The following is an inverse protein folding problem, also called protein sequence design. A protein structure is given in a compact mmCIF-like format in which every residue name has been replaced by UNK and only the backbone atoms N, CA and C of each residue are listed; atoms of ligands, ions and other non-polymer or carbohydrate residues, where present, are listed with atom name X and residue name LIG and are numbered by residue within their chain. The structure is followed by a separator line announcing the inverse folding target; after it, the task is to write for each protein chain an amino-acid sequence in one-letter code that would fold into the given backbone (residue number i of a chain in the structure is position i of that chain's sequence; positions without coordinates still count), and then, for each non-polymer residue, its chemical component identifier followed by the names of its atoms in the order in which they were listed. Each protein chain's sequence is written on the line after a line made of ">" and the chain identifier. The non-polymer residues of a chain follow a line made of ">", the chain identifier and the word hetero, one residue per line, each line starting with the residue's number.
data_IF_724785073838
#
_entry.id   IF_724785073838
#
_cell.length_a   1.000
_cell.length_b   1.000
_cell.length_c   1.000
_cell.angle_alpha   90.00
_cell.angle_beta   90.00
_cell.angle_gamma   90.00
#
_symmetry.space_group_name_H-M   'P 1'
#
loop_
_entity.id
_entity.type
_entity.pdbx_description
1 polymer ?
#
# COMPACT_ATOMS: atom_id res chain seq x y z
N UNK A 1 -3.97 -26.90 12.21
CA UNK A 1 -4.06 -26.53 13.40
C UNK A 1 -4.24 -25.31 13.79
N UNK A 2 -4.88 -24.56 14.84
CA UNK A 2 -5.57 -23.32 15.34
C UNK A 2 -4.19 -23.61 16.61
N UNK A 3 -3.05 -23.25 16.48
CA UNK A 3 -2.48 -23.18 17.65
C UNK A 3 -3.09 -21.77 18.53
N UNK A 4 -3.77 -22.59 19.64
CA UNK A 4 -4.23 -21.54 20.45
C UNK A 4 -2.73 -20.82 20.58
N UNK A 5 -2.62 -19.41 20.14
CA UNK A 5 -1.70 -18.51 20.60
C UNK A 5 -1.64 -18.15 22.19
N UNK A 6 -0.61 -17.97 22.59
CA UNK A 6 -0.81 -18.28 24.39
C UNK A 6 -0.74 -16.55 24.56
N UNK A 7 -1.50 -16.40 25.64
CA UNK A 7 -1.24 -14.69 26.16
C UNK A 7 -0.13 -14.25 26.24
N UNK A 8 0.82 -14.63 26.44
CA UNK A 8 2.33 -13.93 25.93
C UNK A 8 2.12 -13.26 24.26
N UNK A 9 2.10 -14.44 23.55
CA UNK A 9 1.80 -13.65 22.04
C UNK A 9 1.03 -12.59 21.77
N UNK A 10 -0.18 -12.55 22.32
CA UNK A 10 -0.54 -11.47 22.08
C UNK A 10 -0.51 -10.05 23.06
N UNK A 11 -0.02 -10.27 24.04
CA UNK A 11 0.65 -9.14 24.53
C UNK A 11 1.86 -8.33 24.10
N UNK A 12 2.67 -9.31 23.47
CA UNK A 12 4.41 -9.04 22.94
C UNK A 12 3.68 -8.12 21.16
N UNK A 13 2.71 -9.25 20.52
CA UNK A 13 2.22 -8.31 19.46
C UNK A 13 1.53 -6.28 19.99
N UNK A 14 1.11 -6.65 20.84
CA UNK A 14 0.28 -5.26 21.39
C UNK A 14 1.43 -4.38 21.95
N UNK A 15 2.53 -5.01 22.47
CA UNK A 15 3.81 -3.85 22.79
C UNK A 15 4.60 -3.60 21.63
N UNK A 16 4.78 -3.94 20.93
CA UNK A 16 5.70 -4.31 19.41
C UNK A 16 4.72 -2.94 18.42
N UNK A 17 3.39 -3.21 18.45
CA UNK A 17 2.66 -2.51 17.72
C UNK A 17 3.07 -0.38 18.00
N UNK A 18 3.12 -0.72 19.56
CA UNK A 18 3.60 1.04 19.97
C UNK A 18 4.68 0.99 19.77
N UNK A 19 4.87 1.91 18.40
CA UNK A 19 6.38 2.47 18.19
C UNK A 19 7.15 3.51 19.28
N UNK A 20 8.37 3.42 19.66
CA UNK A 20 8.66 4.58 20.47
C UNK A 20 8.83 5.88 19.35
N UNK A 21 9.69 6.94 20.28
CA UNK A 21 10.39 8.12 19.21
C UNK A 21 11.14 7.74 18.38
N UNK A 22 12.07 6.97 18.68
CA UNK A 22 13.35 6.57 17.58
C UNK A 22 12.93 5.58 16.48
N UNK A 23 12.01 4.79 16.92
CA UNK A 23 11.04 4.02 15.96
C UNK A 23 10.53 4.53 14.87
N UNK A 24 9.64 5.68 15.41
CA UNK A 24 8.89 6.43 14.72
C UNK A 24 10.07 7.18 13.72
N UNK A 25 10.49 8.01 14.22
CA UNK A 25 11.61 9.00 13.13
C UNK A 25 12.69 8.15 12.36
N UNK A 26 12.87 6.69 12.51
CA UNK A 26 13.13 5.88 11.64
C UNK A 26 12.51 5.31 10.17
N UNK A 27 11.28 5.56 11.13
CA UNK A 27 9.99 4.76 9.77
C UNK A 27 10.09 5.95 8.78
N UNK A 28 9.99 7.14 9.16
CA UNK A 28 9.87 8.21 8.45
C UNK A 28 11.28 8.44 7.70
N UNK A 29 12.25 8.62 7.96
CA UNK A 29 13.63 8.18 7.16
C UNK A 29 13.13 7.06 6.24
N UNK A 30 12.88 6.00 6.81
CA UNK A 30 12.68 4.59 5.75
C UNK A 30 12.30 5.59 4.56
N UNK A 31 10.52 6.13 4.70
CA UNK A 31 9.69 6.30 3.81
C UNK A 31 10.70 7.54 2.65
N UNK A 32 10.88 8.52 3.07
CA UNK A 32 12.08 9.60 2.48
C UNK A 32 12.91 8.71 1.84
N UNK A 33 13.73 7.98 1.85
CA UNK A 33 14.42 6.68 1.26
C UNK A 33 13.27 6.30 -0.45
N UNK A 34 12.74 5.59 0.61
CA UNK A 34 11.53 5.01 -0.54
C UNK A 34 10.93 5.99 -1.61
N UNK A 35 10.87 7.21 -1.12
CA UNK A 35 10.03 8.02 -1.81
C UNK A 35 10.90 8.87 -2.91
N UNK A 36 12.33 8.43 -2.86
CA UNK A 36 13.02 8.94 -3.67
C UNK A 36 13.22 7.77 -4.61
N UNK A 37 13.34 6.74 -4.35
CA UNK A 37 13.08 5.48 -5.32
C UNK A 37 11.75 5.47 -6.26
N UNK A 38 11.06 5.88 -5.46
CA UNK A 38 9.66 5.52 -6.39
C UNK A 38 8.88 7.05 -7.11
N UNK A 39 9.49 7.71 -7.01
CA UNK A 39 9.52 9.59 -7.36
C UNK A 39 10.86 9.18 -8.70
N UNK A 40 11.67 8.56 -8.70
CA UNK A 40 12.73 8.29 -9.60
C UNK A 40 11.85 6.99 -10.47
N UNK A 41 11.54 6.22 -9.96
CA UNK A 41 10.87 4.78 -10.97
C UNK A 41 9.76 5.88 -11.71
N UNK A 42 8.54 6.59 -10.88
CA UNK A 42 7.12 7.05 -11.49
C UNK A 42 7.95 8.02 -12.77
N UNK A 43 9.09 8.70 -12.93
CA UNK A 43 9.49 9.86 -13.87
C UNK A 43 10.06 9.35 -14.73
N UNK A 44 10.78 7.52 -14.09
CA UNK A 44 11.35 6.70 -15.67
C UNK A 44 10.21 6.35 -16.29
N UNK A 45 8.90 5.21 -15.63
CA UNK A 45 8.10 4.75 -16.33
C UNK A 45 7.08 5.28 -16.99
N UNK A 46 6.63 6.85 -16.92
CA UNK A 46 6.21 7.68 -17.34
C UNK A 46 6.98 8.63 -18.78
N UNK A 47 8.11 8.31 -18.74
CA UNK A 47 8.77 9.09 -19.92
C UNK A 47 9.75 8.05 -20.80
N UNK A 48 9.84 7.05 -20.39
CA UNK A 48 10.18 5.93 -21.30
C UNK A 48 9.66 5.29 -22.33
N UNK A 49 10.16 4.59 -23.30
CA UNK A 49 9.56 4.28 -24.83
C UNK A 49 8.43 2.66 -24.28
N UNK A 50 7.24 2.84 -23.63
CA UNK A 50 6.61 1.58 -22.91
C UNK A 50 6.13 1.11 -24.43
N UNK A 51 6.25 0.37 -25.31
CA UNK A 51 6.11 -0.77 -26.54
C UNK A 51 6.65 -1.75 -26.14
N UNK A 52 8.06 -1.78 -25.49
CA UNK A 52 9.19 -2.75 -25.18
C UNK A 52 8.92 -2.96 -23.53
N UNK A 53 8.32 -2.37 -22.42
CA UNK A 53 8.68 -2.44 -21.04
C UNK A 53 7.37 -3.73 -20.84
N UNK A 54 8.10 -4.74 -20.01
CA UNK A 54 6.57 -5.87 -19.44
C UNK A 54 6.98 -5.02 -17.59
N UNK A 55 5.61 -5.57 -16.91
CA UNK A 55 5.34 -5.45 -15.72
C UNK A 55 6.60 -5.72 -14.90
N UNK A 56 7.38 -7.32 -15.24
CA UNK A 56 8.58 -7.81 -14.59
C UNK A 56 9.65 -6.63 -14.69
N UNK A 57 9.46 -6.36 -16.13
CA UNK A 57 11.42 -5.23 -16.13
C UNK A 57 10.54 -4.06 -15.74
N UNK A 58 9.54 -3.54 -15.36
CA UNK A 58 9.24 -2.40 -14.36
C UNK A 58 9.54 -2.72 -12.91
N UNK A 59 8.90 -3.67 -11.93
CA UNK A 59 9.38 -3.97 -10.93
C UNK A 59 10.59 -3.96 -10.50
N UNK A 60 11.50 -4.70 -11.43
CA UNK A 60 12.75 -4.65 -11.66
C UNK A 60 13.64 -3.37 -11.63
N UNK A 61 12.91 -2.83 -12.30
CA UNK A 61 13.44 -1.26 -11.95
C UNK A 61 13.52 -0.38 -11.03
N UNK A 62 12.30 -0.85 -10.39
CA UNK A 62 12.11 0.05 -9.27
C UNK A 62 12.74 -0.42 -7.59
N UNK A 63 13.24 -1.81 -8.21
CA UNK A 63 14.20 -2.18 -6.85
C UNK A 63 15.23 -1.95 -7.37
N UNK A 64 15.38 -1.94 -8.54
CA UNK A 64 17.07 -1.19 -9.21
C UNK A 64 17.32 0.27 -8.15
N UNK A 65 15.98 1.08 -8.25
CA UNK A 65 16.32 2.37 -7.97
C UNK A 65 16.54 2.13 -6.56
N UNK A 66 15.85 1.08 -5.90
CA UNK A 66 15.87 1.02 -3.74
C UNK A 66 17.25 0.70 -3.58
N UNK A 67 18.15 -0.01 -4.53
CA UNK A 67 19.55 -0.45 -4.20
C UNK A 67 20.77 0.29 -4.38
N UNK A 68 20.38 1.29 -4.77
CA UNK A 68 20.75 2.62 -5.14
C UNK A 68 21.01 3.53 -3.19
N UNK A 69 20.53 3.10 -2.46
CA UNK A 69 20.37 3.09 -1.26
C UNK A 69 21.17 2.44 -0.18
N UNK A 70 22.21 2.44 0.44
CA UNK A 70 22.53 2.11 0.99
C UNK A 70 22.06 1.44 2.45
N UNK A 71 21.26 1.68 2.36
CA UNK A 71 20.41 1.44 3.95
C UNK A 71 19.30 0.18 3.13
N UNK A 72 18.89 0.26 1.96
CA UNK A 72 18.77 -0.86 1.39
C UNK A 72 19.01 -2.30 1.73
N UNK A 73 17.60 -2.81 2.20
CA UNK A 73 18.28 -4.47 2.53
C UNK A 73 17.59 -5.27 1.54
N UNK A 74 16.35 -5.75 1.24
CA UNK A 74 15.27 -6.34 0.76
C UNK A 74 13.91 -5.65 0.54
N UNK A 75 13.01 -6.28 -0.64
CA UNK A 75 11.76 -5.87 -0.26
C UNK A 75 10.96 -6.24 0.66
N UNK A 76 10.29 -5.34 1.30
CA UNK A 76 9.42 -5.64 2.49
C UNK A 76 8.47 -6.63 2.28
N UNK A 77 7.92 -6.91 0.93
CA UNK A 77 6.76 -7.83 0.56
C UNK A 77 7.46 -7.97 -1.47
N UNK A 78 7.03 -8.79 -2.27
CA UNK A 78 7.05 -9.46 -3.56
C UNK A 78 6.02 -8.36 -4.13
N UNK A 79 6.71 -7.38 -4.75
CA UNK A 79 6.32 -5.85 -5.41
C UNK A 79 5.07 -6.61 -6.36
N UNK A 80 4.24 -6.00 -6.40
CA UNK A 80 2.64 -5.99 -7.10
C UNK A 80 3.30 -4.99 -8.30
N UNK A 81 3.45 -5.19 -9.71
CA UNK A 81 3.45 -4.47 -11.11
C UNK A 81 2.21 -5.04 -12.01
N UNK A 82 1.25 -4.72 -12.11
CA UNK A 82 -0.09 -4.86 -12.95
C UNK A 82 -0.56 -3.96 -13.88
N UNK A 83 -0.32 -4.34 -14.77
CA UNK A 83 -1.15 -3.12 -15.99
C UNK A 83 -2.65 -3.77 -16.38
N UNK A 84 -3.39 -2.89 -16.98
CA UNK A 84 -4.94 -3.54 -16.96
C UNK A 84 -5.48 -4.02 -16.34
N UNK A 85 -5.95 -5.48 -16.49
CA UNK A 85 -6.69 -6.11 -15.43
C UNK A 85 -5.74 -6.79 -14.74
N UNK A 86 -4.39 -6.87 -15.02
CA UNK A 86 -3.43 -7.43 -14.05
C UNK A 86 -3.42 -6.78 -12.72
N UNK A 87 -3.70 -5.80 -13.18
CA UNK A 87 -3.21 -4.54 -11.66
C UNK A 87 -4.92 -4.64 -11.31
N UNK A 88 -5.78 -5.46 -10.76
CA UNK A 88 -7.04 -5.70 -10.59
C UNK A 88 -6.84 -6.65 -9.47
N UNK A 89 -5.53 -7.83 -9.79
CA UNK A 89 -5.49 -9.19 -9.05
C UNK A 89 -5.16 -8.97 -8.06
N UNK A 90 -5.74 -9.31 -6.82
CA UNK A 90 -4.79 -9.16 -5.61
C UNK A 90 -3.99 -10.16 -5.02
N UNK A 91 -2.67 -9.07 -4.69
CA UNK A 91 -1.43 -10.07 -4.79
C UNK A 91 -0.61 -10.70 -6.10
N UNK A 92 -1.21 -10.05 -7.47
CA UNK A 92 -0.55 -10.18 -8.53
C UNK A 92 1.00 -10.34 -8.23
N UNK A 93 1.61 -11.56 -9.27
CA UNK A 93 2.99 -11.29 -9.45
C UNK A 93 3.60 -11.35 -10.92
N UNK A 94 4.25 -10.47 -11.67
CA UNK A 94 4.55 -10.94 -12.25
C UNK A 94 6.19 -11.47 -12.03
N UNK A 95 6.34 -12.55 -13.39
CA UNK A 95 7.38 -13.00 -14.04
C UNK A 95 7.65 -12.67 -15.23
N UNK A 96 9.06 -13.74 -15.04
CA UNK A 96 9.86 -13.56 -16.39
C UNK A 96 8.44 -14.39 -17.31
N UNK A 97 7.82 -15.47 -17.28
CA UNK A 97 7.19 -16.34 -17.72
C UNK A 97 5.69 -15.95 -17.95
N UNK A 98 5.49 -15.32 -16.95
CA UNK A 98 3.71 -14.54 -16.87
C UNK A 98 3.76 -12.90 -16.15
N UNK A 99 3.79 -12.08 -17.44
CA UNK A 99 3.97 -10.89 -17.53
C UNK A 99 3.33 -10.10 -18.64
N UNK A 100 2.66 -9.38 -18.95
CA UNK A 100 2.37 -8.39 -19.76
C UNK A 100 3.24 -7.43 -20.28
N UNK A 101 3.46 -6.59 -21.75
CA UNK A 101 3.95 -5.38 -22.17
C UNK A 101 2.99 -4.57 -21.08
N UNK A 102 3.67 -3.37 -20.76
CA UNK A 102 2.84 -2.06 -20.21
C UNK A 102 2.06 -1.30 -21.47
N UNK A 103 0.87 -0.89 -21.71
CA UNK A 103 0.20 -0.57 -22.58
C UNK A 103 0.15 1.16 -22.15
N UNK A 104 0.01 2.16 -23.31
CA UNK A 104 -0.21 3.54 -22.86
C UNK A 104 -1.48 4.00 -22.51
N UNK A 105 -2.50 3.22 -22.87
CA UNK A 105 -4.27 2.87 -22.78
C UNK A 105 -4.58 2.28 -21.24
N UNK A 106 -3.57 1.84 -20.80
CA UNK A 106 -4.02 0.77 -19.45
C UNK A 106 -3.42 1.87 -18.26
N UNK A 107 -4.27 0.92 -17.12
CA UNK A 107 -3.52 2.09 -15.79
C UNK A 107 -2.80 0.85 -15.30
N UNK A 108 -1.89 1.47 -15.02
CA UNK A 108 -0.87 0.55 -14.49
C UNK A 108 -0.85 0.54 -12.84
N UNK A 109 -0.98 -0.27 -11.85
CA UNK A 109 -0.88 -0.40 -10.68
C UNK A 109 0.31 -1.12 -9.87
N UNK A 110 1.42 -0.08 -9.37
CA UNK A 110 2.58 -0.35 -8.21
C UNK A 110 2.11 -0.84 -6.98
N UNK A 111 2.72 -1.76 -6.49
CA UNK A 111 2.07 -1.36 -5.03
C UNK A 111 3.42 -2.54 -4.65
N UNK A 112 4.58 -1.73 -4.13
CA UNK A 112 5.81 -1.70 -3.84
C UNK A 112 6.06 -1.26 -2.27
N UNK A 113 7.14 -2.37 -1.24
CA UNK A 113 8.04 -1.49 -0.13
C UNK A 113 9.65 -2.07 -0.24
N UNK A 114 10.43 -1.58 0.81
CA UNK A 114 11.21 -1.55 0.68
C UNK A 114 11.67 -2.08 2.32
N UNK A 115 12.55 -3.05 2.90
CA UNK A 115 12.92 -3.74 4.17
C UNK A 115 14.33 -2.34 4.21
N UNK A 116 14.41 -1.19 5.00
CA UNK A 116 15.71 -0.70 5.18
C UNK A 116 16.25 -0.88 6.58
N UNK A 117 17.46 -0.64 7.09
CA UNK A 117 17.80 -1.04 8.44
C UNK A 117 17.06 -0.14 9.69
N UNK A 118 16.20 0.55 8.90
CA UNK A 118 15.67 1.41 9.86
C UNK A 118 14.29 1.21 9.74
N UNK A 119 13.88 0.53 9.22
CA UNK A 119 12.30 0.70 9.27
C UNK A 119 11.63 -0.06 7.29
N UNK A 120 10.47 -0.21 7.70
CA UNK A 120 10.09 -0.98 6.43
C UNK A 120 8.82 0.04 6.00
N UNK A 121 8.58 -0.32 5.10
CA UNK A 121 7.65 0.45 3.65
C UNK A 121 6.95 -0.01 2.94
N UNK A 122 5.72 0.48 2.64
CA UNK A 122 4.63 0.14 1.85
C UNK A 122 3.94 0.94 1.29
N UNK A 123 4.33 1.03 0.07
CA UNK A 123 3.75 2.24 -0.60
C UNK A 123 3.00 1.68 -2.33
N UNK A 124 1.90 2.32 -2.16
CA UNK A 124 0.97 1.86 -3.69
C UNK A 124 0.79 3.37 -4.08
N UNK A 125 1.21 3.18 -5.91
CA UNK A 125 0.77 3.87 -6.69
C UNK A 125 -0.34 3.44 -8.23
N UNK A 126 -0.79 4.04 -8.15
CA UNK A 126 -1.45 3.97 -10.04
C UNK A 126 -1.23 5.23 -10.51
N UNK A 127 -1.15 4.76 -11.56
CA UNK A 127 -0.27 5.84 -12.62
C UNK A 127 -1.13 5.04 -13.96
N UNK A 128 -1.73 6.66 -14.47
CA UNK A 128 -2.03 6.87 -15.95
C UNK A 128 -1.01 7.37 -16.98
N UNK A 129 -0.98 6.96 -18.10
CA UNK A 129 0.23 7.24 -19.16
C UNK A 129 -0.27 7.85 -20.40
N UNK A 130 -1.77 7.82 -20.34
CA UNK A 130 -2.47 8.67 -21.24
C UNK A 130 -3.58 9.42 -20.21
N UNK A 131 -4.46 10.36 -20.87
CA UNK A 131 -5.76 10.75 -20.17
C UNK A 131 -6.73 10.09 -19.66
N UNK A 132 -6.99 9.68 -18.52
CA UNK A 132 -8.36 8.82 -18.01
C UNK A 132 -9.61 9.01 -18.45
N UNK A 133 -10.22 7.81 -18.85
CA UNK A 133 -11.67 7.63 -18.74
C UNK A 133 -12.30 8.54 -18.22
N UNK A 134 -13.64 9.04 -17.93
CA UNK A 134 -13.92 10.33 -16.98
C UNK A 134 -14.89 8.80 -15.73
N UNK A 135 -15.36 7.87 -16.21
CA UNK A 135 -15.32 6.73 -15.05
C UNK A 135 -14.16 6.39 -14.09
N UNK A 136 -12.69 6.44 -14.78
CA UNK A 136 -11.69 5.96 -13.86
C UNK A 136 -11.62 7.23 -13.00
N UNK A 137 -11.72 8.38 -13.88
CA UNK A 137 -11.30 9.96 -12.93
C UNK A 137 -12.08 9.88 -11.78
N UNK A 138 -13.62 9.51 -11.84
CA UNK A 138 -14.77 9.70 -11.01
C UNK A 138 -14.06 8.85 -9.65
N UNK A 139 -13.82 7.71 -9.99
CA UNK A 139 -13.85 6.28 -9.05
C UNK A 139 -12.76 6.71 -8.37
N UNK A 140 -11.25 7.25 -9.26
CA UNK A 140 -9.82 7.40 -8.29
C UNK A 140 -10.41 8.42 -7.62
N UNK A 141 -10.94 9.80 -7.86
CA UNK A 141 -11.20 10.61 -7.48
C UNK A 141 -12.33 10.41 -5.74
N UNK A 142 -12.82 9.18 -5.99
CA UNK A 142 -13.44 9.07 -4.71
C UNK A 142 -12.49 7.66 -3.89
N UNK A 143 -11.87 7.36 -4.67
CA UNK A 143 -10.52 6.57 -3.64
C UNK A 143 -9.93 7.46 -2.84
N UNK A 144 -9.59 9.21 -3.44
CA UNK A 144 -8.49 9.61 -3.36
C UNK A 144 -9.66 10.57 -2.02
N UNK A 145 -10.84 11.20 -1.74
CA UNK A 145 -11.83 11.31 -0.78
C UNK A 145 -11.64 10.47 0.39
N UNK A 146 -11.54 9.08 0.26
CA UNK A 146 -11.24 7.83 1.41
C UNK A 146 -10.20 8.20 1.82
N UNK A 147 -9.15 7.95 0.94
CA UNK A 147 -8.01 8.29 1.56
C UNK A 147 -8.12 9.49 2.58
N UNK A 148 -7.92 10.63 2.18
CA UNK A 148 -8.60 11.98 2.96
C UNK A 148 -9.12 11.87 4.29
N UNK A 149 -9.81 11.02 4.04
CA UNK A 149 -11.34 10.80 5.52
C UNK A 149 -10.22 10.27 6.26
N UNK A 150 -9.43 8.95 6.17
CA UNK A 150 -8.87 7.89 6.68
C UNK A 150 -7.83 9.08 7.93
N UNK A 151 -7.38 9.99 6.85
CA UNK A 151 -6.06 10.90 7.36
C UNK A 151 -6.58 11.89 8.56
N UNK A 152 -7.31 12.57 7.77
CA UNK A 152 -8.41 13.16 8.75
C UNK A 152 -9.50 12.97 9.70
N UNK A 153 -9.37 11.53 10.55
CA UNK A 153 -10.33 11.15 11.15
C UNK A 153 -9.57 11.44 12.75
N UNK A 154 -10.84 12.29 13.61
CA UNK A 154 -10.57 12.51 14.95
C UNK A 154 -10.16 11.19 15.79
N UNK A 155 -9.57 10.82 16.50
CA UNK A 155 -9.39 9.57 17.08
C UNK A 155 -10.19 9.33 18.01
N UNK A 156 -10.14 10.55 18.75
CA UNK A 156 -10.97 10.89 20.14
C UNK A 156 -12.74 10.77 19.75
N UNK A 157 -12.96 10.60 18.27
CA UNK A 157 -14.45 10.25 17.85
C UNK A 157 -14.01 8.90 17.44
N UNK A 158 -13.26 8.71 16.41
CA UNK A 158 -13.38 7.41 15.78
C UNK A 158 -11.85 6.48 16.04
N UNK A 159 -12.54 5.96 17.77
CA UNK A 159 -11.11 5.49 18.22
C UNK A 159 -10.48 3.98 17.81
N UNK A 160 -10.99 3.87 16.70
CA UNK A 160 -11.30 2.06 16.54
C UNK A 160 -10.96 2.30 14.63
N UNK A 161 -10.39 1.10 14.25
CA UNK A 161 -10.00 0.86 12.89
C UNK A 161 -11.27 0.62 12.10
N UNK A 162 -12.51 0.17 12.87
CA UNK A 162 -13.78 -0.05 11.87
C UNK A 162 -14.39 1.34 11.74
N UNK A 163 -14.22 2.11 12.87
CA UNK A 163 -14.76 3.59 12.52
C UNK A 163 -14.08 4.30 11.21
N UNK A 164 -13.36 4.29 11.18
CA UNK A 164 -12.35 4.57 10.38
C UNK A 164 -12.31 4.15 9.30
N UNK A 165 -12.86 2.74 8.96
CA UNK A 165 -12.52 1.83 8.00
C UNK A 165 -14.14 2.36 7.03
N UNK A 166 -15.30 2.44 7.59
CA UNK A 166 -16.52 3.24 7.28
C UNK A 166 -16.22 4.54 6.47
N UNK A 167 -15.59 5.14 6.96
CA UNK A 167 -15.58 6.92 6.97
C UNK A 167 -14.84 7.05 4.90
N UNK A 168 -13.85 5.71 5.14
CA UNK A 168 -12.88 5.61 3.59
C UNK A 168 -13.84 4.87 2.71
N UNK A 169 -14.30 3.82 2.86
CA UNK A 169 -15.72 3.65 2.04
C UNK A 169 -16.36 4.55 1.43
N UNK A 170 -16.85 5.17 2.89
CA UNK A 170 -18.41 6.44 2.22
C UNK A 170 -18.41 6.36 0.33
N UNK A 171 -17.57 6.93 -0.10
CA UNK A 171 -17.71 8.11 -1.13
C UNK A 171 -18.24 6.50 -2.63
N UNK A 172 -17.24 5.63 -2.02
CA UNK A 172 -17.43 4.37 -2.92
C UNK A 172 -18.56 3.92 -2.81
N UNK A 173 -19.53 3.85 -1.84
CA UNK A 173 -20.96 3.43 -1.75
C UNK A 173 -21.61 4.33 -1.80
N UNK A 174 -21.64 5.58 -2.38
CA UNK A 174 -22.59 6.79 -2.92
C UNK A 174 -22.74 6.50 -4.02
N UNK A 175 -21.68 5.33 -4.91
CA UNK A 175 -22.09 5.12 -6.15
C UNK A 175 -22.25 3.49 -6.21
N UNK A 176 -22.75 2.58 -4.87
CA UNK A 176 -22.98 1.13 -5.11
C UNK A 176 -21.40 0.75 -5.71
N UNK A 177 -20.06 1.29 -5.19
CA UNK A 177 -19.18 0.92 -5.34
C UNK A 177 -18.42 0.31 -3.91
N UNK A 178 -17.68 -0.78 -3.76
CA UNK A 178 -16.88 -1.27 -2.55
C UNK A 178 -15.89 -1.61 -3.24
N UNK A 179 -14.61 -1.88 -2.23
CA UNK A 179 -13.78 -3.24 -1.98
C UNK A 179 -13.40 -4.13 -0.99
N UNK A 180 -12.97 -5.48 -1.31
CA UNK A 180 -13.15 -6.74 -0.61
C UNK A 180 -11.88 -7.04 0.70
N UNK A 181 -10.89 -5.81 0.33
CA UNK A 181 -9.85 -5.78 1.13
C UNK A 181 -9.67 -4.95 2.36
N UNK A 182 -9.27 -4.67 3.45
CA UNK A 182 -8.59 -3.75 4.38
C UNK A 182 -8.26 -2.59 3.84
N UNK A 183 -9.19 -1.25 5.10
CA UNK A 183 -8.82 0.25 4.50
C UNK A 183 -7.23 0.38 4.70
N UNK A 184 -6.48 -0.76 6.13
CA UNK A 184 -5.40 -0.22 6.20
C UNK A 184 -5.24 -1.52 7.23
N UNK A 185 -3.26 -1.83 7.82
CA UNK A 185 -3.26 -2.84 8.29
C UNK A 185 -2.18 -2.06 9.48
N UNK A 186 -1.54 -2.53 10.16
CA UNK A 186 -0.61 -1.89 10.96
C UNK A 186 1.11 -2.62 10.44
N UNK A 187 2.03 -1.34 10.31
CA UNK A 187 3.10 -1.67 9.89
C UNK A 187 3.83 -1.58 10.50
N UNK A 188 5.12 -2.87 10.54
CA UNK A 188 6.27 -3.37 11.60
C UNK A 188 7.81 -2.44 11.42
N UNK A 189 7.70 -2.04 12.59
CA UNK A 189 9.10 -1.61 12.42
C UNK A 189 10.24 -2.54 12.62
N UNK A 190 11.20 -2.74 11.15
CA UNK A 190 12.19 -3.73 11.16
C UNK A 190 11.59 -4.93 10.94
N UNK A 191 9.94 -5.63 10.79
CA UNK A 191 9.27 -6.64 10.75
C UNK A 191 8.53 -6.50 9.35
N UNK A 192 7.44 -7.55 9.94
CA UNK A 192 6.68 -7.95 8.72
C UNK A 192 6.21 -6.56 8.33
N UNK A 193 5.59 -6.34 6.51
CA UNK A 193 4.85 -5.19 6.42
C UNK A 193 3.26 -5.22 7.31
N UNK A 194 2.74 -6.46 7.40
CA UNK A 194 1.71 -6.35 7.82
C UNK A 194 1.98 -7.23 9.50
N UNK A 195 1.47 -6.32 10.37
CA UNK A 195 1.37 -6.03 11.70
C UNK A 195 0.27 -5.97 12.72
N UNK A 196 0.03 -7.03 13.64
CA UNK A 196 -1.22 -6.60 14.31
C UNK A 196 -0.95 -5.81 15.60
N UNK A 197 -2.08 -5.85 16.41
CA UNK A 197 -3.52 -5.77 16.53
C UNK A 197 -4.41 -5.01 16.07
N UNK A 198 -3.80 -3.54 15.38
CA UNK A 198 -4.45 -2.49 14.67
C UNK A 198 -4.37 -3.14 13.19
N UNK A 199 -5.54 -2.30 12.29
CA UNK A 199 -5.72 -2.22 11.10
C UNK A 199 -7.16 -1.51 11.44
N UNK A 200 -7.04 -1.12 9.59
CA UNK A 200 -8.36 -0.08 9.38
C UNK A 200 -9.50 -1.24 8.65
N UNK A 201 -10.25 -1.80 9.25
CA UNK A 201 -11.20 -2.62 8.40
C UNK A 201 -12.44 -3.14 9.20
N UNK A 202 -13.55 -3.44 8.80
CA UNK A 202 -14.50 -3.85 9.13
C UNK A 202 -14.81 -4.48 10.30
N UNK A 203 -13.92 -5.02 10.51
CA UNK A 203 -14.18 -6.17 11.93
C UNK A 203 -12.84 -5.80 12.81
N UNK A 204 -11.96 -4.98 12.27
CA UNK A 204 -11.00 -4.50 13.50
C UNK A 204 -11.62 -3.15 14.45
N UNK A 205 -11.85 -3.88 16.12
CA UNK A 205 -13.07 -3.09 16.76
C UNK A 205 -11.41 -2.34 17.84
N UNK A 206 -10.17 -3.34 17.44
CA UNK A 206 -9.00 -2.56 18.54
C UNK A 206 -9.23 -0.85 18.41
N UNK A 207 -8.73 -0.61 19.89
CA UNK A 207 -8.36 1.39 19.78
C UNK A 207 -7.18 1.52 19.60
N UNK A 208 -7.19 2.54 18.80
CA UNK A 208 -5.51 2.85 18.00
C UNK A 208 -5.18 3.52 19.14
N UNK A 209 -4.09 4.08 19.18
CA UNK A 209 -2.79 4.32 20.03
C UNK A 209 -1.71 5.41 19.52
N UNK A 210 -1.22 6.12 20.23
CA UNK A 210 -0.54 6.93 19.83
C UNK A 210 0.94 6.04 19.80
N UNK A 211 1.96 6.14 18.39
CA UNK A 211 3.03 5.26 18.41
C UNK A 211 2.42 4.04 17.37
N UNK A 212 1.35 4.05 17.47
CA UNK A 212 0.75 2.72 16.15
C UNK A 212 0.88 3.62 14.77
N UNK A 213 1.45 2.66 13.69
CA UNK A 213 1.73 3.08 12.54
C UNK A 213 0.45 2.01 11.77
N UNK A 214 -0.07 2.38 10.36
CA UNK A 214 -1.09 1.88 9.72
C UNK A 214 -0.77 2.36 8.62
N UNK A 215 -1.10 1.16 7.68
CA UNK A 215 -1.73 2.20 6.10
C UNK A 215 -2.76 2.39 5.86
N UNK A 216 -2.67 3.34 4.82
CA UNK A 216 -3.91 3.66 4.95
C UNK A 216 -3.99 3.94 3.22
N UNK A 217 -4.86 2.50 2.55
CA UNK A 217 -4.45 2.38 1.14
C UNK A 217 -6.00 1.85 1.00
N UNK A 218 -7.34 2.89 0.94
CA UNK A 218 -8.73 2.72 0.23
C UNK A 218 -8.30 2.36 -1.36
N UNK A 219 -8.75 1.47 -1.89
CA UNK A 219 -8.77 1.02 -3.28
C UNK A 219 -9.76 0.75 -4.07
N UNK A 220 -10.15 0.77 -5.37
CA UNK A 220 -11.19 0.06 -6.19
C UNK A 220 -10.15 -1.37 -7.21
N UNK A 221 -10.57 -2.06 -6.86
CA UNK A 221 -10.14 -3.27 -7.63
C UNK A 221 -11.37 -4.04 -8.78
N UNK A 222 -11.16 -3.67 -9.78
CA UNK A 222 -11.82 -4.20 -11.18
C UNK A 222 -11.60 -5.21 -12.42
N UNK A 223 -12.06 -5.94 -12.66
CA UNK A 223 -11.51 -6.55 -13.87
C UNK A 223 -11.69 -6.21 -15.01
N UNK A 224 -13.16 -5.35 -15.13
CA UNK A 224 -13.83 -4.73 -16.55
C UNK A 224 -13.59 -3.63 -17.06
N UNK A 225 -12.39 -3.63 -16.40
CA UNK A 225 -11.72 -1.84 -17.78
C UNK A 225 -10.69 -2.43 -18.84
#
# INVERSE_FOLDING_TARGET
>A
LIRSRGLGDVYKRQLKSLKNKTEIENMLKSHVFDGVALTKFIHWIKNINKKKITEFEAQNKLENFRKKNKEYLYPSFETIAGTGGNGAIVHYRATKKNTKKINKKDIFLCDSGGQYKYGTTDVTRTICFSKPKKNVKNIFTRVLKGHIAVVKSNLNKYSSGNLIDIRARKFLKEINLDYQHGTGHGVGFFLNVHEGPQAISKFNKIKLLEGMILSNEPGYLSLIH
#
